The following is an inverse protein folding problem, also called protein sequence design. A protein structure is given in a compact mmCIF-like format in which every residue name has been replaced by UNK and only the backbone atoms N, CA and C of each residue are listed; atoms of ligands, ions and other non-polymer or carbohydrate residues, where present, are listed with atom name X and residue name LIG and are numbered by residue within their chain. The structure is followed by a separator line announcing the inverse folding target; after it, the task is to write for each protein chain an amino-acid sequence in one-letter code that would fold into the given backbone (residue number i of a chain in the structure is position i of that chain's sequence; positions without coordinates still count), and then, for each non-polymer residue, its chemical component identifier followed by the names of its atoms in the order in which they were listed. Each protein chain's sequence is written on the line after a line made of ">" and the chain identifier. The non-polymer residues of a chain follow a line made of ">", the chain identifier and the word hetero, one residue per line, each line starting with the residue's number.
data_IF_700973223865
#
_entry.id   IF_700973223865
#
_cell.length_a   1.000
_cell.length_b   1.000
_cell.length_c   1.000
_cell.angle_alpha   90.00
_cell.angle_beta   90.00
_cell.angle_gamma   90.00
#
_symmetry.space_group_name_H-M   'P 1'
#
loop_
_entity.id
_entity.type
_entity.pdbx_description
1 polymer ?
#
# COMPACT_ATOMS: atom_id res chain seq x y z
N UNK A 1 -3.60 16.39 -16.38
CA UNK A 1 -2.25 16.04 -16.07
C UNK A 1 -2.20 15.29 -14.04
N UNK A 2 -3.05 16.14 -13.34
CA UNK A 2 -2.59 16.37 -12.06
C UNK A 2 -3.73 14.77 -11.81
N UNK A 3 -4.96 15.06 -11.94
CA UNK A 3 -5.87 13.72 -11.33
C UNK A 3 -4.94 12.70 -12.34
N UNK A 4 -4.35 12.18 -12.80
CA UNK A 4 -3.83 10.96 -13.73
C UNK A 4 -2.77 10.56 -12.68
N UNK A 5 -1.77 11.73 -11.93
CA UNK A 5 -1.19 11.57 -11.13
C UNK A 5 -1.52 10.90 -9.61
N UNK A 6 -2.27 11.84 -9.18
CA UNK A 6 -2.99 11.11 -8.09
C UNK A 6 -3.46 9.86 -7.62
N UNK A 7 -4.42 9.65 -9.38
CA UNK A 7 -5.01 8.15 -9.40
C UNK A 7 -3.84 6.91 -9.51
N UNK A 8 -3.05 7.42 -10.47
CA UNK A 8 -1.58 6.57 -10.37
C UNK A 8 -1.07 6.02 -8.64
N UNK A 9 -1.22 7.01 -7.96
CA UNK A 9 -0.69 6.69 -6.61
C UNK A 9 -1.48 5.96 -5.52
N UNK A 10 -2.70 6.53 -6.48
CA UNK A 10 -3.93 5.54 -5.32
C UNK A 10 -3.92 4.22 -5.51
N UNK A 11 -4.08 3.96 -7.02
CA UNK A 11 -3.66 2.18 -7.17
C UNK A 11 -2.37 1.50 -7.06
N UNK A 12 -1.05 2.71 -7.07
CA UNK A 12 -0.09 1.58 -6.31
C UNK A 12 -0.02 1.83 -4.82
N UNK A 13 -0.56 2.36 -4.10
CA UNK A 13 -0.79 2.20 -3.18
C UNK A 13 -1.88 1.26 -2.18
N UNK A 14 -2.70 1.36 -3.12
CA UNK A 14 -3.76 0.03 -3.32
C UNK A 14 -3.23 -0.94 -3.07
N UNK A 15 -2.56 -1.35 -4.58
CA UNK A 15 -1.98 -2.42 -4.55
C UNK A 15 -1.12 -3.58 -3.59
N UNK A 16 -0.45 -2.07 -3.29
CA UNK A 16 0.61 -2.47 -2.20
C UNK A 16 -0.16 -2.58 -0.94
N UNK A 17 -1.23 -2.26 -0.64
CA UNK A 17 -2.55 -2.47 0.12
C UNK A 17 -2.52 -3.64 0.24
N UNK A 18 -3.61 -4.35 -0.74
CA UNK A 18 -3.83 -5.15 -0.81
C UNK A 18 -2.21 -6.41 -0.95
N UNK A 19 -1.67 -6.36 -1.35
CA UNK A 19 -0.28 -7.30 -1.19
C UNK A 19 -0.05 -7.56 0.53
N UNK A 20 0.08 -6.84 0.97
CA UNK A 20 -0.09 -6.88 2.37
C UNK A 20 -0.88 -7.51 3.59
N UNK A 21 -2.22 -7.20 2.63
CA UNK A 21 -3.23 -7.99 3.52
C UNK A 21 -2.96 -9.96 2.76
N UNK A 22 -2.77 -10.17 1.51
CA UNK A 22 -2.72 -11.25 1.27
C UNK A 22 -1.49 -12.26 1.72
N UNK A 23 -0.54 -11.29 1.90
CA UNK A 23 0.36 -11.59 3.31
C UNK A 23 0.26 -12.37 4.38
N UNK A 24 -0.37 -11.01 5.17
CA UNK A 24 -1.06 -11.51 6.19
C UNK A 24 -2.42 -12.36 6.65
N UNK A 25 -2.74 -12.88 5.13
CA UNK A 25 -3.20 -14.10 5.17
C UNK A 25 -2.83 -15.18 5.32
N UNK A 26 -1.88 -15.07 4.93
CA UNK A 26 -0.67 -16.66 4.76
C UNK A 26 0.15 -17.10 5.70
N UNK A 27 0.63 -15.84 6.86
CA UNK A 27 1.82 -15.82 7.70
C UNK A 27 1.11 -15.90 8.54
N UNK A 28 -0.06 -14.68 8.96
CA UNK A 28 -0.74 -14.17 10.57
C UNK A 28 0.49 -13.37 10.76
N UNK A 29 1.48 -12.53 10.39
CA UNK A 29 2.36 -11.92 10.68
C UNK A 29 1.84 -10.10 10.97
N UNK A 30 1.56 -9.35 12.14
CA UNK A 30 0.57 -8.83 12.92
C UNK A 30 1.28 -7.63 12.05
N UNK A 31 2.98 -7.42 11.82
CA UNK A 31 3.98 -6.53 11.06
C UNK A 31 2.93 -5.70 10.14
N UNK A 32 2.50 -7.08 9.04
CA UNK A 32 1.89 -6.95 7.38
C UNK A 32 0.21 -6.94 8.15
N UNK A 33 -0.22 -7.14 8.90
CA UNK A 33 -1.23 -6.16 9.40
C UNK A 33 -1.38 -4.35 9.34
N UNK A 34 -0.51 -4.30 10.48
CA UNK A 34 -0.33 -2.90 11.16
C UNK A 34 0.00 -2.01 9.40
N UNK A 35 0.70 -2.76 8.40
CA UNK A 35 1.35 -2.36 6.99
C UNK A 35 -0.01 -1.95 6.66
N UNK A 36 -0.71 -2.82 6.18
CA UNK A 36 -2.38 -2.54 5.69
C UNK A 36 -2.88 -1.78 5.98
N UNK A 37 -3.39 -1.74 6.87
CA UNK A 37 -3.69 -0.98 7.81
C UNK A 37 -3.22 0.92 7.54
N UNK A 38 -2.41 0.80 7.48
CA UNK A 38 -1.88 2.15 6.99
C UNK A 38 -1.49 2.48 5.64
N UNK A 39 -1.53 1.53 4.78
CA UNK A 39 -2.17 1.68 3.36
C UNK A 39 -3.18 1.76 2.94
N UNK A 40 -4.19 1.61 3.92
CA UNK A 40 -5.94 1.56 3.37
C UNK A 40 -5.80 3.06 4.31
N UNK A 41 -5.41 3.87 5.36
CA UNK A 41 -5.52 5.27 5.48
C UNK A 41 -5.08 6.00 4.67
N UNK A 42 -3.75 5.39 4.30
CA UNK A 42 -3.04 6.75 2.91
C UNK A 42 -3.95 6.38 1.57
N UNK A 43 -4.26 5.21 1.10
CA UNK A 43 -5.01 5.13 0.32
C UNK A 43 -6.41 6.31 0.12
N UNK A 44 -7.60 6.41 1.48
CA UNK A 44 -8.08 6.74 1.56
C UNK A 44 -7.58 8.71 1.71
N UNK A 45 -6.69 9.00 1.90
CA UNK A 45 -6.31 10.54 2.09
C UNK A 45 -5.79 10.69 0.93
N UNK A 46 -5.27 9.48 -0.13
CA UNK A 46 -4.91 9.99 -1.58
C UNK A 46 -6.20 10.15 -2.71
N UNK A 47 -7.05 9.50 -2.27
CA UNK A 47 -9.00 9.88 -2.91
C UNK A 47 -9.01 11.03 -2.55
N UNK A 48 -9.14 11.66 -1.01
CA UNK A 48 -9.41 13.10 -0.31
C UNK A 48 -8.36 14.00 -1.61
N UNK A 49 -7.18 13.57 -1.91
CA UNK A 49 -6.45 14.21 -2.97
C UNK A 49 -7.26 14.45 -4.15
N UNK A 50 -7.83 13.10 -4.69
CA UNK A 50 -8.30 13.31 -6.02
C UNK A 50 -9.26 14.08 -6.04
N UNK A 51 -10.23 14.08 -5.41
CA UNK A 51 -11.33 15.62 -5.21
C UNK A 51 -10.82 17.00 -4.89
N UNK A 52 -9.47 16.95 -4.37
CA UNK A 52 -9.16 18.20 -3.87
C UNK A 52 -8.37 19.07 -5.09
N UNK A 53 -7.71 17.85 -6.15
CA UNK A 53 -7.13 17.96 -7.49
C UNK A 53 -7.88 19.15 -8.24
N UNK A 54 -9.41 18.93 -8.24
CA UNK A 54 -10.21 19.48 -9.28
C UNK A 54 -10.51 20.78 -8.88
N UNK A 55 -10.18 21.38 -7.52
CA UNK A 55 -10.86 22.68 -6.80
C UNK A 55 -9.27 23.50 -6.96
N UNK A 56 -8.34 22.83 -6.47
CA UNK A 56 -6.80 23.88 -6.15
C UNK A 56 -5.88 21.98 -6.17
N UNK A 57 -4.58 22.36 -7.81
CA UNK A 57 -4.06 21.12 -8.16
C UNK A 57 -2.88 20.74 -6.38
N UNK A 58 -2.25 21.90 -6.08
CA UNK A 58 -1.41 22.21 -4.96
C UNK A 58 -2.04 21.08 -4.01
N UNK A 59 -3.09 21.69 -3.33
CA UNK A 59 -3.90 20.88 -2.43
C UNK A 59 -4.19 19.91 -1.79
N UNK A 60 -4.61 19.52 -3.55
CA UNK A 60 -4.34 17.80 -3.94
C UNK A 60 -3.24 17.46 -4.21
N UNK A 61 -1.83 17.57 -4.09
CA UNK A 61 -0.50 17.07 -4.36
C UNK A 61 -0.39 16.75 -2.84
N UNK A 62 -0.31 17.91 -2.47
CA UNK A 62 -0.17 17.94 -0.78
C UNK A 62 -0.78 16.81 0.21
N UNK A 63 -1.96 16.31 -0.64
CA UNK A 63 -2.96 15.46 0.41
C UNK A 63 -2.32 14.16 -0.02
N UNK A 64 -1.89 13.65 -1.37
CA UNK A 64 -1.01 12.83 -1.96
C UNK A 64 0.09 12.45 -1.08
N UNK A 65 1.02 13.40 -1.37
CA UNK A 65 2.13 13.53 -0.91
C UNK A 65 2.58 13.30 0.78
N UNK A 66 1.06 13.86 1.83
CA UNK A 66 0.91 12.98 2.97
C UNK A 66 0.56 11.48 3.26
N UNK A 67 -0.36 11.14 2.24
CA UNK A 67 -0.69 9.79 1.96
C UNK A 67 0.66 8.52 1.73
N UNK A 68 1.18 9.18 0.87
CA UNK A 68 2.75 8.66 0.60
C UNK A 68 3.49 8.65 1.77
N UNK A 69 3.64 9.61 2.83
CA UNK A 69 4.27 9.82 3.33
C UNK A 69 3.82 8.73 4.86
N UNK A 70 2.70 8.25 5.04
CA UNK A 70 2.09 7.76 5.93
C UNK A 70 2.16 5.99 5.54
N UNK A 71 2.24 5.78 3.96
CA UNK A 71 2.49 4.11 3.89
C UNK A 71 3.83 3.58 3.58
N UNK A 72 4.78 4.43 4.28
CA UNK A 72 6.15 4.23 4.34
C UNK A 72 6.41 3.05 4.73
N UNK A 73 7.43 2.49 4.37
CA UNK A 73 7.26 0.41 5.00
C UNK A 73 8.28 0.91 6.53
N UNK A 74 7.65 -0.04 6.84
CA UNK A 74 8.01 -0.21 8.55
C UNK A 74 8.79 -1.48 8.63
N UNK A 75 9.37 -1.34 9.52
CA UNK A 75 9.80 -3.24 10.30
C UNK A 75 9.33 -4.27 10.39
N UNK A 76 9.74 -5.45 9.51
CA UNK A 76 8.61 -6.38 9.10
C UNK A 76 9.82 -7.75 9.17
N UNK A 77 8.70 -8.93 9.60
CA UNK A 77 9.99 -10.32 9.37
C UNK A 77 9.86 -10.86 7.90
N UNK A 78 10.59 -11.01 7.76
CA UNK A 78 11.17 -11.78 6.28
C UNK A 78 10.59 -13.03 5.58
N UNK A 79 9.55 -12.52 4.70
CA UNK A 79 8.81 -14.01 4.22
C UNK A 79 8.58 -14.51 3.44
N UNK A 80 10.12 -14.15 2.08
CA UNK A 80 10.33 -14.41 1.23
C UNK A 80 11.96 -14.64 1.71
N UNK A 81 11.96 -15.86 1.28
CA UNK A 81 13.42 -16.74 1.03
C UNK A 81 13.90 -17.22 -0.51
N UNK A 82 12.67 -17.59 -1.48
CA UNK A 82 13.21 -18.14 -2.46
C UNK A 82 12.15 -17.57 -3.57
N UNK A 83 11.37 -17.09 -3.38
CA UNK A 83 10.05 -16.65 -3.86
C UNK A 83 11.01 -16.07 -5.03
N UNK A 84 10.36 -16.25 -6.43
CA UNK A 84 10.63 -15.79 -7.55
C UNK A 84 9.58 -14.14 -7.72
N UNK A 85 10.44 -13.33 -8.64
CA UNK A 85 9.82 -11.82 -8.88
C UNK A 85 8.33 -11.16 -9.03
N UNK A 86 8.14 -12.26 -9.33
CA UNK A 86 6.46 -12.63 -9.82
C UNK A 86 5.52 -12.86 -8.59
N UNK A 87 6.00 -14.22 -7.71
CA UNK A 87 5.39 -14.36 -6.67
C UNK A 87 5.49 -13.49 -5.61
N UNK A 88 6.59 -12.65 -5.57
CA UNK A 88 6.85 -11.53 -4.71
C UNK A 88 6.03 -10.18 -4.73
N UNK A 89 5.81 -9.94 -6.12
CA UNK A 89 5.07 -9.04 -6.48
C UNK A 89 3.65 -9.21 -6.10
N UNK A 90 2.90 -10.43 -6.57
CA UNK A 90 1.51 -11.24 -5.82
C UNK A 90 1.33 -11.17 -4.64
N UNK A 91 2.51 -10.96 -3.57
CA UNK A 91 2.49 -11.05 -2.09
C UNK A 91 2.53 -12.88 -1.89
N UNK A 92 2.72 -13.56 -2.53
CA UNK A 92 2.95 -15.25 -2.26
C UNK A 92 4.22 -15.35 -1.68
N UNK A 93 3.90 -15.84 -0.52
CA UNK A 93 4.93 -15.90 0.77
C UNK A 93 6.09 -17.61 0.29
N UNK A 94 6.60 -17.39 0.90
CA UNK A 94 7.08 -19.13 0.97
C UNK A 94 7.27 -19.82 2.29
N UNK A 95 6.92 -18.83 3.13
CA UNK A 95 6.42 -18.74 4.66
C UNK A 95 4.68 -19.01 4.20
N UNK A 96 3.75 -19.92 4.89
CA UNK A 96 2.82 -20.33 5.29
C UNK A 96 2.47 -20.95 6.55
N UNK A 97 1.88 -20.29 7.27
CA UNK A 97 1.41 -20.79 8.45
C UNK A 97 0.74 -22.10 9.06
N UNK A 98 1.21 -23.12 9.08
CA UNK A 98 0.66 -24.76 9.91
C UNK A 98 -0.43 -24.27 10.49
N UNK A 99 -2.24 -24.53 10.07
CA UNK A 99 -3.18 -24.49 10.73
C UNK A 99 -2.64 -25.37 12.11
#
# INVERSE_FOLDING_TARGET
>A
MYLKIVMLAYFVVLFLTLRDIRIFKRTGYRSYRKGALKGLAASSLILLGAIAVKAKPDLGLIFVLIGLFINRKGVREGVFTNAGTLDRFLGKTDYVKRK
#
